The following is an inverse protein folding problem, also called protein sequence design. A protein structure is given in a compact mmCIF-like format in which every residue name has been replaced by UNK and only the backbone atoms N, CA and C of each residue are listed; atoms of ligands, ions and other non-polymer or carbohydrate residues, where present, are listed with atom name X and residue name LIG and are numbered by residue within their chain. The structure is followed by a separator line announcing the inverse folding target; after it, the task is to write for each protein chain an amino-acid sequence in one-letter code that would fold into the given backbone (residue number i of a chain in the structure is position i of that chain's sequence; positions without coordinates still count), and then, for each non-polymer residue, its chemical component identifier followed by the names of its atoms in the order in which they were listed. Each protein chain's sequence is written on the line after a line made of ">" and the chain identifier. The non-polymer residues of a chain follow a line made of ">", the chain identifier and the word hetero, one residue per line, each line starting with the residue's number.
data_IF_205672542214
#
_entry.id   IF_205672542214
#
_cell.length_a   1.000
_cell.length_b   1.000
_cell.length_c   1.000
_cell.angle_alpha   90.00
_cell.angle_beta   90.00
_cell.angle_gamma   90.00
#
_symmetry.space_group_name_H-M   'P 1'
#
loop_
_entity.id
_entity.type
_entity.pdbx_description
1 polymer ?
#
# COMPACT_ATOMS: atom_id res chain seq x y z
N UNK A 1 -25.48 22.10 -18.63
CA UNK A 1 -24.41 21.50 -18.77
C UNK A 1 -23.27 20.76 -17.99
N UNK A 2 -22.34 22.39 -17.65
CA UNK A 2 -21.18 22.33 -16.86
C UNK A 2 -21.11 21.35 -15.26
N UNK A 3 -22.78 21.72 -14.87
CA UNK A 3 -22.85 20.96 -13.49
C UNK A 3 -23.02 19.00 -13.41
N UNK A 4 -23.72 19.31 -14.66
CA UNK A 4 -23.78 17.78 -14.75
C UNK A 4 -22.59 16.91 -15.37
N UNK A 5 -21.74 17.37 -16.09
CA UNK A 5 -20.75 17.10 -16.38
C UNK A 5 -19.40 16.80 -15.09
N UNK A 6 -19.25 17.62 -14.35
CA UNK A 6 -18.80 17.38 -13.06
C UNK A 6 -19.17 16.61 -11.98
N UNK A 7 -20.81 16.40 -12.01
CA UNK A 7 -21.29 15.38 -11.41
C UNK A 7 -20.80 14.02 -11.78
N UNK A 8 -20.46 13.68 -13.13
CA UNK A 8 -20.73 12.64 -13.83
C UNK A 8 -18.99 12.25 -13.81
N UNK A 9 -18.01 13.39 -14.00
CA UNK A 9 -16.61 13.02 -13.99
C UNK A 9 -16.30 12.68 -12.06
N UNK A 10 -17.07 13.11 -11.19
CA UNK A 10 -17.19 12.68 -9.74
C UNK A 10 -17.94 11.48 -9.75
N UNK A 11 -18.44 11.31 -9.84
CA UNK A 11 -19.56 10.35 -10.08
C UNK A 11 -18.30 8.88 -11.03
N UNK A 12 -18.08 8.79 -11.74
CA UNK A 12 -16.64 7.85 -12.56
C UNK A 12 -15.38 7.90 -12.32
N UNK A 13 -15.01 9.11 -11.23
CA UNK A 13 -13.76 9.00 -10.53
C UNK A 13 -14.39 8.03 -8.96
N UNK A 14 -15.54 7.93 -8.65
CA UNK A 14 -15.99 7.05 -7.20
C UNK A 14 -16.14 5.73 -7.79
N UNK A 15 -16.46 5.39 -9.11
CA UNK A 15 -16.79 4.25 -9.35
C UNK A 15 -15.73 3.64 -10.15
N UNK A 16 -13.94 4.33 -10.20
CA UNK A 16 -13.11 4.03 -10.41
C UNK A 16 -11.93 3.64 -9.75
N UNK A 17 -11.86 4.53 -8.65
CA UNK A 17 -11.23 4.71 -7.33
C UNK A 17 -11.51 3.48 -6.26
N UNK A 18 -10.21 3.21 -5.78
CA UNK A 18 -10.21 2.20 -4.54
C UNK A 18 -10.85 1.14 -4.67
N UNK A 19 -10.60 -0.03 -5.55
CA UNK A 19 -11.20 -1.17 -5.76
C UNK A 19 -10.34 -2.41 -5.27
N UNK A 20 -9.63 -1.92 -4.34
CA UNK A 20 -8.88 -2.86 -3.40
C UNK A 20 -9.26 -2.52 -1.56
N UNK A 21 -9.51 -3.29 -1.19
CA UNK A 21 -9.15 -2.92 0.52
C UNK A 21 -7.66 -2.49 0.78
N UNK A 22 -6.58 -3.56 0.36
CA UNK A 22 -5.32 -3.13 0.95
C UNK A 22 -4.73 -3.29 -0.45
N UNK A 23 -3.55 -2.67 -0.56
CA UNK A 23 -2.22 -3.18 -0.55
C UNK A 23 -1.33 -3.60 -0.23
N UNK A 24 -0.64 -4.66 -0.41
CA UNK A 24 0.77 -5.03 0.39
C UNK A 24 1.79 -4.57 0.17
N UNK A 25 2.64 -3.90 1.13
CA UNK A 25 3.78 -3.55 0.68
C UNK A 25 4.99 -3.78 1.88
N UNK A 26 5.78 -4.46 1.69
CA UNK A 26 6.93 -5.47 2.16
C UNK A 26 8.19 -5.60 1.13
N UNK A 27 9.12 -6.38 1.73
CA UNK A 27 10.43 -6.47 0.84
C UNK A 27 10.22 -7.44 0.43
N UNK A 28 10.87 -7.32 -1.21
CA UNK A 28 10.96 -7.99 -2.03
C UNK A 28 12.35 -8.05 -2.33
N UNK A 29 12.97 -7.40 -3.04
CA UNK A 29 14.50 -7.68 -2.92
C UNK A 29 15.30 -8.14 -2.03
N UNK A 30 16.43 -9.06 -2.30
CA UNK A 30 17.18 -9.72 -1.45
C UNK A 30 16.80 -11.21 -0.24
N UNK A 31 15.56 -10.94 -0.75
CA UNK A 31 14.52 -12.55 -0.60
C UNK A 31 14.50 -13.23 -1.71
N UNK A 32 14.92 -14.74 -0.94
CA UNK A 32 14.25 -15.62 -2.12
C UNK A 32 12.86 -15.78 -2.89
N UNK A 33 12.76 -16.06 -4.04
CA UNK A 33 11.72 -15.43 -4.70
C UNK A 33 11.23 -14.46 -4.65
N UNK A 34 12.17 -13.39 -4.82
CA UNK A 34 11.39 -11.60 -4.46
C UNK A 34 10.52 -11.80 -3.09
N UNK A 35 10.11 -12.71 -2.28
CA UNK A 35 9.33 -13.19 -0.76
C UNK A 35 7.85 -13.09 -1.50
N UNK A 36 7.84 -13.79 -2.33
CA UNK A 36 6.77 -14.23 -3.28
C UNK A 36 5.34 -15.28 -1.82
N UNK A 37 6.47 -16.54 -1.74
CA UNK A 37 5.48 -16.56 -0.87
C UNK A 37 5.03 -15.92 0.33
N UNK A 38 5.53 -14.63 1.01
CA UNK A 38 5.11 -14.40 2.28
C UNK A 38 4.22 -13.33 1.49
N UNK A 39 4.21 -12.59 0.71
CA UNK A 39 2.80 -11.56 -0.03
C UNK A 39 1.99 -12.73 -0.51
N UNK A 40 1.64 -13.93 -1.16
CA UNK A 40 0.77 -14.73 -1.50
C UNK A 40 0.24 -15.70 -0.64
N UNK A 41 0.90 -16.07 0.91
CA UNK A 41 -0.30 -16.10 1.72
C UNK A 41 -0.67 -15.00 2.65
N UNK A 42 -0.33 -14.12 2.75
CA UNK A 42 -0.82 -12.80 3.80
C UNK A 42 -2.12 -12.70 2.69
N UNK A 43 -1.61 -12.54 1.25
CA UNK A 43 -3.05 -12.22 0.26
C UNK A 43 -4.11 -13.10 0.23
N UNK A 44 -3.56 -14.53 0.46
CA UNK A 44 -4.92 -15.20 0.86
C UNK A 44 -5.81 -15.46 1.63
N UNK A 45 -5.12 -14.84 3.28
CA UNK A 45 -5.50 -15.14 4.26
C UNK A 45 -6.73 -14.22 4.56
N UNK A 46 -6.21 -12.93 3.84
CA UNK A 46 -7.41 -11.59 3.88
C UNK A 46 -8.16 -11.45 2.48
N UNK A 47 -8.19 -12.47 1.60
CA UNK A 47 -9.04 -12.87 0.85
C UNK A 47 -10.30 -13.60 0.89
N UNK A 48 -9.67 -14.74 1.67
CA UNK A 48 -10.43 -15.67 2.67
C UNK A 48 -11.63 -14.77 3.95
N UNK A 49 -11.17 -13.85 4.20
CA UNK A 49 -11.74 -12.97 5.32
C UNK A 49 -12.45 -12.19 4.61
N UNK A 50 -12.55 -11.68 2.64
CA UNK A 50 -13.76 -11.13 2.02
C UNK A 50 -12.92 -9.87 1.66
N UNK A 51 -11.68 -9.74 1.78
CA UNK A 51 -10.70 -7.50 1.45
C UNK A 51 -10.42 -8.87 0.04
N UNK A 52 -10.58 -7.27 -0.74
CA UNK A 52 -9.93 -7.07 -2.05
C UNK A 52 -8.49 -6.79 -1.87
N UNK A 53 -7.50 -7.31 -2.13
CA UNK A 53 -5.94 -7.32 -2.10
C UNK A 53 -5.50 -7.24 -3.61
N UNK A 54 -4.69 -5.73 -3.31
CA UNK A 54 -3.56 -5.49 -4.68
C UNK A 54 -2.26 -5.85 -4.21
N UNK A 55 -2.00 -7.32 -4.38
CA UNK A 55 -0.45 -8.33 -4.18
C UNK A 55 0.23 -8.00 -5.28
N UNK A 56 1.65 -6.94 -4.90
CA UNK A 56 2.41 -6.55 -6.08
C UNK A 56 3.10 -7.84 -6.73
N UNK A 57 3.04 -8.75 -6.03
CA UNK A 57 3.97 -10.13 -6.64
C UNK A 57 3.43 -11.23 -7.78
N UNK A 58 2.15 -10.38 -8.23
CA UNK A 58 0.96 -11.20 -8.84
C UNK A 58 0.84 -9.95 -9.98
N UNK A 59 1.94 -8.97 -10.21
CA UNK A 59 1.79 -8.07 -11.17
C UNK A 59 3.25 -7.60 -11.46
N UNK A 60 3.39 -8.36 -12.42
CA UNK A 60 4.61 -8.30 -13.60
C UNK A 60 5.84 -8.96 -12.80
N UNK A 61 6.95 -9.00 -14.06
CA UNK A 61 8.07 -9.92 -13.91
C UNK A 61 8.92 -9.29 -13.10
N UNK A 62 9.26 -8.65 -11.65
CA UNK A 62 10.11 -7.85 -10.85
C UNK A 62 11.28 -8.66 -11.32
N UNK A 63 12.03 -9.75 -11.67
CA UNK A 63 12.95 -10.06 -12.28
C UNK A 63 13.44 -9.75 -13.51
N UNK A 64 13.01 -9.47 -14.68
CA UNK A 64 13.53 -8.60 -15.71
C UNK A 64 12.88 -7.13 -16.03
N UNK A 65 12.26 -6.40 -14.82
CA UNK A 65 11.75 -4.97 -15.02
C UNK A 65 12.53 -4.31 -14.15
N UNK A 66 12.60 -2.81 -14.70
CA UNK A 66 13.07 -2.11 -13.99
C UNK A 66 12.91 -1.71 -12.39
N UNK A 67 13.55 -1.64 -11.78
CA UNK A 67 12.57 -0.60 -10.11
C UNK A 67 12.01 0.43 -10.32
N UNK A 68 12.28 1.22 -11.59
CA UNK A 68 11.43 2.59 -11.66
C UNK A 68 10.16 2.16 -12.65
N UNK A 69 9.81 0.75 -12.90
CA UNK A 69 8.50 0.58 -13.43
C UNK A 69 7.87 -0.35 -12.24
N UNK A 70 8.30 -0.93 -11.65
CA UNK A 70 7.93 -1.46 -10.41
C UNK A 70 7.36 -0.46 -9.88
N UNK A 71 7.63 0.59 -9.56
CA UNK A 71 7.49 1.45 -8.30
C UNK A 71 6.48 2.48 -9.19
N UNK A 72 6.37 2.43 -10.52
CA UNK A 72 5.31 3.47 -11.11
C UNK A 72 4.10 2.46 -10.85
N UNK A 73 4.13 1.33 -11.22
CA UNK A 73 3.00 0.30 -10.96
C UNK A 73 2.42 0.44 -9.87
N UNK A 74 3.03 0.22 -8.86
CA UNK A 74 2.63 0.34 -7.37
C UNK A 74 2.52 1.72 -6.49
N UNK A 75 2.67 2.19 -6.64
CA UNK A 75 2.69 3.70 -6.54
C UNK A 75 0.94 4.42 -7.30
N UNK A 76 1.12 3.93 -8.70
CA UNK A 76 0.17 4.16 -9.15
C UNK A 76 -1.13 3.47 -8.01
N UNK A 77 -0.89 2.19 -8.21
CA UNK A 77 -2.24 1.09 -7.42
C UNK A 77 -2.27 1.47 -5.95
N UNK A 78 -1.69 1.87 -5.20
CA UNK A 78 -1.63 2.87 -4.08
C UNK A 78 -2.10 4.17 -4.13
N UNK A 79 -2.30 5.22 -4.79
CA UNK A 79 -2.81 6.28 -4.95
C UNK A 79 -3.83 6.60 -5.34
N UNK A 80 -4.27 5.17 -6.66
CA UNK A 80 -5.78 5.25 -6.96
C UNK A 80 -6.64 4.06 -6.77
N UNK A 81 -5.93 2.82 -6.65
CA UNK A 81 -6.74 2.02 -6.41
C UNK A 81 -7.18 1.34 -4.92
N UNK A 82 -6.04 1.36 -4.04
CA UNK A 82 -6.06 0.95 -2.62
C UNK A 82 -6.75 1.55 -1.32
N UNK A 83 -7.14 1.46 -0.49
CA UNK A 83 -8.08 1.98 0.26
C UNK A 83 -7.06 1.88 1.64
N UNK A 84 -5.94 1.16 1.64
CA UNK A 84 -5.35 1.24 3.15
C UNK A 84 -3.91 0.21 2.57
N UNK A 85 -2.67 0.50 2.78
CA UNK A 85 -1.22 0.28 3.22
C UNK A 85 -1.55 -0.79 4.14
N UNK A 86 -0.96 -2.34 3.77
CA UNK A 86 -0.57 -3.43 4.75
C UNK A 86 0.56 -3.67 4.38
N UNK A 87 1.12 -2.89 5.90
CA UNK A 87 2.80 -3.20 5.81
C UNK A 87 3.50 -4.88 6.32
N UNK A 88 3.91 -5.48 5.08
CA UNK A 88 4.56 -7.03 6.22
C UNK A 88 5.81 -6.66 6.28
N UNK A 89 5.53 -8.03 7.72
CA UNK A 89 7.17 -8.09 8.52
C UNK A 89 8.57 -7.90 7.71
N UNK A 90 8.97 -6.68 8.17
CA UNK A 90 10.46 -6.41 7.80
C UNK A 90 10.46 -5.09 6.70
N UNK A 91 9.29 -4.75 6.49
CA UNK A 91 8.96 -3.27 5.65
C UNK A 91 9.81 -2.26 5.66
N UNK A 92 10.35 -1.96 7.01
CA UNK A 92 11.32 -0.91 7.58
C UNK A 92 12.71 -1.02 7.13
N UNK A 93 12.75 -2.27 6.26
CA UNK A 93 14.04 -2.65 5.96
C UNK A 93 14.21 -2.20 4.43
N UNK A 94 13.12 -2.09 3.34
CA UNK A 94 12.89 -2.15 2.31
C UNK A 94 12.56 -0.78 1.72
N UNK A 95 13.39 0.28 0.88
CA UNK A 95 13.63 1.19 0.27
C UNK A 95 12.20 0.98 -0.69
N UNK A 96 11.48 0.41 -1.18
CA UNK A 96 10.44 0.33 -1.99
C UNK A 96 9.66 0.45 -0.87
N UNK A 97 9.33 -0.47 0.28
CA UNK A 97 8.35 -0.50 1.16
C UNK A 97 7.85 1.09 1.77
N UNK A 98 9.38 1.48 1.73
CA UNK A 98 9.28 2.82 2.75
C UNK A 98 8.61 3.85 1.90
N UNK A 99 8.82 3.49 0.59
CA UNK A 99 8.64 4.73 -0.25
C UNK A 99 7.01 4.69 -0.34
N UNK A 100 6.27 3.08 -0.62
CA UNK A 100 5.35 3.14 -0.42
C UNK A 100 4.31 3.29 0.30
N UNK A 101 4.63 3.43 1.36
CA UNK A 101 4.58 3.54 3.18
C UNK A 101 4.64 5.64 3.32
N UNK A 102 5.50 5.85 2.57
CA UNK A 102 5.27 7.40 2.62
C UNK A 102 4.18 8.16 1.63
N UNK A 103 4.11 7.41 0.28
CA UNK A 103 2.98 7.94 -0.77
C UNK A 103 1.80 7.45 0.21
N UNK A 104 1.37 6.48 0.56
CA UNK A 104 0.39 6.34 0.65
C UNK A 104 0.03 7.20 2.46
N UNK A 105 0.84 7.47 3.33
CA UNK A 105 0.65 8.50 4.11
C UNK A 105 0.24 10.04 3.40
N UNK A 106 1.39 10.43 2.50
CA UNK A 106 1.14 11.67 1.46
C UNK A 106 -0.08 11.88 1.31
N UNK A 107 -0.93 10.66 0.77
CA UNK A 107 -2.79 10.69 -0.08
C UNK A 107 -3.36 10.30 1.25
N UNK A 108 -2.86 10.82 2.21
CA UNK A 108 -4.24 10.27 3.47
C UNK A 108 -4.64 8.85 3.61
N UNK A 109 -3.81 7.66 3.06
CA UNK A 109 -4.31 6.22 3.64
C UNK A 109 -4.10 5.74 4.90
N UNK A 110 -4.57 5.22 5.50
CA UNK A 110 -4.70 4.11 6.48
C UNK A 110 -3.76 3.06 6.48
N UNK A 111 -2.76 2.91 7.47
CA UNK A 111 -2.18 2.03 7.72
C UNK A 111 -2.17 1.20 8.35
N UNK A 112 -2.07 -0.71 8.10
CA UNK A 112 -2.16 -1.50 8.78
C UNK A 112 -0.31 -2.09 9.10
N UNK A 113 -0.29 -2.76 10.06
CA UNK A 113 1.29 -4.05 10.23
C UNK A 113 0.43 -5.58 9.97
N UNK A 114 0.79 -6.16 9.33
CA UNK A 114 0.50 -7.20 9.11
C UNK A 114 1.87 -8.62 10.46
N UNK A 115 0.81 -9.21 11.40
CA UNK A 115 1.26 -9.53 12.19
C UNK A 115 1.34 -11.10 11.85
N UNK A 116 2.24 -12.06 11.72
CA UNK A 116 2.00 -13.23 11.39
C UNK A 116 2.13 -13.97 12.65
N UNK A 117 1.21 -15.27 12.87
CA UNK A 117 0.97 -16.21 13.74
C UNK A 117 2.69 -16.94 13.74
N UNK A 118 3.02 -17.40 14.81
CA UNK A 118 4.54 -18.25 15.31
C UNK A 118 4.38 -19.17 13.79
N UNK A 119 3.38 -19.84 13.70
CA UNK A 119 3.36 -21.13 12.88
C UNK A 119 2.89 -20.49 10.89
N UNK A 120 2.42 -19.38 11.23
CA UNK A 120 2.83 -18.67 9.57
C UNK A 120 0.91 -19.11 9.19
N UNK A 121 0.16 -19.76 10.11
CA UNK A 121 -0.82 -20.15 9.76
C UNK A 121 -2.19 -18.92 9.30
N UNK A 122 -1.56 -17.92 9.97
CA UNK A 122 -3.02 -16.83 10.25
C UNK A 122 -1.81 -15.74 10.49
N UNK A 123 -2.66 -14.44 10.11
CA UNK A 123 -1.85 -12.63 10.36
C UNK A 123 -3.28 -12.43 10.83
N UNK A 124 -2.76 -10.70 11.75
CA UNK A 124 -3.60 -10.13 12.01
C UNK A 124 -3.39 -8.71 11.62
N UNK A 125 -4.04 -7.98 11.58
CA UNK A 125 -4.02 -6.43 10.97
C UNK A 125 -3.73 -5.86 12.13
N UNK A 126 -3.16 -4.58 12.73
CA UNK A 126 -2.66 -3.96 13.48
C UNK A 126 -2.69 -2.64 13.07
N UNK A 127 -3.61 -1.51 13.55
CA UNK A 127 -3.68 -0.18 12.97
C UNK A 127 -1.94 0.22 13.21
N UNK A 128 -1.43 1.02 12.55
CA UNK A 128 0.19 1.44 11.97
C UNK A 128 -0.22 3.06 12.09
N UNK A 129 0.53 4.12 12.86
CA UNK A 129 0.31 5.46 12.52
C UNK A 129 1.77 5.69 12.08
N UNK A 130 1.63 5.95 10.87
CA UNK A 130 2.62 6.18 9.62
C UNK A 130 3.42 7.86 10.17
N UNK A 131 2.61 8.69 11.13
CA UNK A 131 3.09 9.83 11.21
C UNK A 131 4.29 9.64 12.00
N UNK A 132 3.82 9.06 12.90
CA UNK A 132 5.42 8.40 13.55
C UNK A 132 6.51 8.14 13.54
N UNK A 133 6.25 7.14 12.53
CA UNK A 133 7.49 6.49 12.01
C UNK A 133 7.86 7.34 10.62
N UNK A 134 7.60 8.17 9.77
CA UNK A 134 8.21 8.69 8.67
C UNK A 134 8.78 9.86 8.58
N UNK A 135 7.77 10.80 10.17
CA UNK A 135 8.26 12.07 9.93
C UNK A 135 9.46 12.32 11.42
N UNK A 136 10.20 11.53 12.22
CA UNK A 136 10.71 12.04 12.87
C UNK A 136 12.24 12.66 11.93
N UNK A 137 12.02 13.65 11.08
CA UNK A 137 12.57 14.44 10.07
C UNK A 137 12.96 15.93 11.28
N UNK A 138 13.77 15.75 12.22
CA UNK A 138 13.86 17.57 12.40
C UNK A 138 13.83 18.57 11.63
N UNK A 139 13.13 19.37 11.61
CA UNK A 139 13.62 20.80 10.05
C UNK A 139 12.33 20.55 9.33
N UNK A 140 11.15 19.51 9.20
CA UNK A 140 10.04 19.39 8.42
C UNK A 140 8.68 19.81 9.43
N UNK A 141 8.50 20.92 9.42
CA UNK A 141 7.26 21.60 9.93
C UNK A 141 5.68 21.00 9.68
N UNK A 142 5.81 19.21 10.28
CA UNK A 142 5.12 18.74 9.90
C UNK A 142 3.48 19.32 10.35
N UNK A 143 3.39 20.15 11.15
CA UNK A 143 1.92 20.73 11.85
C UNK A 143 1.64 21.91 10.43
N UNK A 144 1.83 22.01 9.25
CA UNK A 144 1.55 22.23 8.31
C UNK A 144 1.10 21.30 7.45
N UNK A 145 1.45 19.90 7.36
CA UNK A 145 0.86 18.94 6.60
C UNK A 145 -0.52 18.35 7.72
N UNK A 146 -1.75 18.87 6.61
CA UNK A 146 -2.37 17.46 6.79
C UNK A 146 -3.13 17.19 5.72
N UNK A 147 -2.98 15.70 5.36
CA UNK A 147 -2.98 15.10 4.10
C UNK A 147 -4.73 15.14 3.73
N UNK A 148 -5.75 15.80 4.32
CA UNK A 148 -7.00 15.74 4.52
C UNK A 148 -7.30 17.35 3.88
N UNK A 149 -6.43 17.99 3.83
CA UNK A 149 -6.98 19.73 3.68
C UNK A 149 -6.86 19.97 2.01
N UNK A 150 -6.12 18.88 1.25
CA UNK A 150 -6.42 19.29 -0.42
C UNK A 150 -7.82 19.18 -1.32
#
# INVERSE_FOLDING_TARGET
>A
MKYLTRLLSKFWLFLNYEKNDFYLGGPMRNYPDLNAPLFSSVSHMLRIKGFKVWNPSEHGSYLDTSFAKCMTDDLTAIIRDCRKIALLPGWQKSLGANMEAFVAFACGKEAVEVVMSENGASCELIPFDLSKYLLPYDGVNTSKFNPHEE
#
